data_IF_520675445291
#
_entry.id   IF_520675445291
#
_cell.length_a   1.000
_cell.length_b   1.000
_cell.length_c   1.000
_cell.angle_alpha   90.00
_cell.angle_beta   90.00
_cell.angle_gamma   90.00
#
_symmetry.space_group_name_H-M   'P 1'
#
loop_
_entity.id
_entity.type
_entity.pdbx_description
1 polymer ?
#
# COMPACT_ATOMS: atom_id res chain seq x y z
N UNK A 1 -4.39 16.24 -23.51
CA UNK A 1 -5.10 15.24 -22.18
C UNK A 1 -4.14 15.03 -21.24
N UNK A 2 -5.00 15.63 -20.18
CA UNK A 2 -4.42 15.74 -18.81
C UNK A 2 -4.30 14.49 -18.09
N UNK A 3 -2.71 14.36 -17.97
CA UNK A 3 -2.08 13.25 -17.33
C UNK A 3 -2.45 12.76 -15.50
N UNK A 4 -2.53 11.46 -15.06
CA UNK A 4 -2.70 11.44 -13.61
C UNK A 4 -1.26 11.61 -13.09
N UNK A 5 -1.33 12.21 -11.89
CA UNK A 5 -0.61 12.65 -10.76
C UNK A 5 0.46 10.99 -10.91
N UNK A 6 -0.43 10.14 -10.42
CA UNK A 6 0.91 9.25 -10.62
C UNK A 6 -0.28 7.85 -11.13
N UNK A 7 0.59 6.83 -10.86
CA UNK A 7 -0.48 5.59 -11.26
C UNK A 7 0.36 4.39 -10.76
N UNK A 8 -0.22 3.36 -9.70
CA UNK A 8 0.39 1.83 -8.80
C UNK A 8 0.88 0.91 -10.09
N UNK A 9 2.26 0.42 -9.79
CA UNK A 9 2.85 -0.30 -10.25
C UNK A 9 2.75 -1.48 -9.64
N UNK A 10 2.73 -2.77 -9.83
CA UNK A 10 2.44 -4.00 -8.92
C UNK A 10 3.85 -4.84 -9.53
N UNK A 11 4.68 -4.41 -8.49
CA UNK A 11 6.41 -5.68 -8.87
C UNK A 11 6.14 -6.90 -8.68
N UNK A 12 6.31 -7.48 -9.89
CA UNK A 12 6.17 -8.92 -10.05
C UNK A 12 5.31 -9.01 -11.21
N UNK A 13 4.35 -8.00 -11.53
CA UNK A 13 4.06 -8.44 -12.91
C UNK A 13 4.64 -8.52 -14.32
N UNK A 14 4.27 -8.81 -15.24
CA UNK A 14 4.95 -8.87 -16.70
C UNK A 14 4.88 -7.73 -17.11
N UNK A 15 6.26 -6.56 -17.83
CA UNK A 15 6.13 -5.46 -18.00
C UNK A 15 6.06 -4.67 -17.31
N UNK A 16 6.40 -4.25 -15.93
CA UNK A 16 6.78 -3.63 -15.00
C UNK A 16 7.74 -2.67 -15.49
N UNK A 17 8.87 -3.62 -15.81
CA UNK A 17 10.28 -2.58 -16.39
C UNK A 17 9.74 -1.41 -17.71
N UNK A 18 8.64 -1.57 -18.64
CA UNK A 18 8.87 -0.97 -19.32
C UNK A 18 7.60 0.34 -19.11
N UNK A 19 6.96 -0.34 -17.94
CA UNK A 19 5.74 0.70 -17.60
C UNK A 19 6.19 1.36 -16.90
N UNK A 20 7.30 0.95 -15.94
CA UNK A 20 8.23 2.37 -15.07
C UNK A 20 8.72 3.28 -16.04
N UNK A 21 9.31 3.05 -16.85
CA UNK A 21 10.00 3.66 -18.37
C UNK A 21 8.99 4.54 -18.50
N UNK A 22 8.11 4.16 -19.03
CA UNK A 22 6.23 4.70 -19.72
C UNK A 22 6.19 5.49 -18.60
N UNK A 23 6.10 5.59 -17.59
CA UNK A 23 5.63 6.50 -16.36
C UNK A 23 6.52 7.88 -16.23
N UNK A 24 7.66 7.12 -15.88
CA UNK A 24 9.18 8.32 -16.26
C UNK A 24 9.17 9.37 -16.75
N UNK A 25 9.08 8.76 -18.81
CA UNK A 25 8.88 9.38 -19.37
C UNK A 25 8.22 10.33 -19.85
N UNK A 26 6.66 10.24 -19.10
CA UNK A 26 5.67 10.88 -18.94
C UNK A 26 6.05 11.82 -17.75
N UNK A 27 6.81 11.57 -16.77
CA UNK A 27 6.28 12.43 -15.54
C UNK A 27 5.14 12.19 -14.78
N UNK A 28 5.00 11.22 -15.30
CA UNK A 28 3.65 10.23 -14.04
C UNK A 28 4.73 9.62 -12.89
N UNK A 29 4.38 9.78 -11.73
CA UNK A 29 4.77 9.33 -10.25
C UNK A 29 4.46 8.16 -10.30
N UNK A 30 5.29 7.39 -9.78
CA UNK A 30 5.08 5.50 -9.20
C UNK A 30 4.34 5.25 -8.16
N UNK A 31 3.33 4.84 -8.04
CA UNK A 31 3.25 4.37 -6.22
C UNK A 31 3.67 2.85 -6.96
N UNK A 32 5.07 2.19 -5.96
CA UNK A 32 4.97 0.76 -6.06
C UNK A 32 4.41 -0.27 -5.28
N UNK A 33 3.35 -1.20 -5.95
CA UNK A 33 2.47 -2.02 -5.05
C UNK A 33 2.96 -3.58 -5.17
N UNK A 34 3.27 -3.71 -3.43
CA UNK A 34 4.06 -4.50 -3.06
C UNK A 34 2.65 -5.65 -2.33
N UNK A 35 2.69 -7.06 -2.96
CA UNK A 35 2.28 -7.67 -1.92
C UNK A 35 2.80 -9.04 -1.24
N UNK A 36 3.89 -9.44 -1.66
CA UNK A 36 4.83 -10.34 -1.63
C UNK A 36 6.46 -9.81 -1.51
N UNK A 37 7.25 -10.70 -0.44
CA UNK A 37 8.47 -10.00 -0.22
C UNK A 37 9.50 -10.63 -1.92
N UNK A 38 8.57 -11.45 -3.02
CA UNK A 38 9.27 -11.62 -4.85
C UNK A 38 9.20 -10.12 -5.20
N UNK A 39 7.86 -9.42 -4.95
CA UNK A 39 7.52 -8.16 -5.49
C UNK A 39 8.95 -7.17 -4.72
N UNK A 40 8.89 -7.40 -3.72
CA UNK A 40 10.12 -5.68 -2.73
C UNK A 40 11.12 -6.53 -2.78
N UNK A 41 11.55 -7.78 -3.73
CA UNK A 41 13.08 -7.80 -4.00
C UNK A 41 13.49 -7.67 -5.72
N UNK A 42 12.04 -7.58 -6.21
CA UNK A 42 11.86 -7.35 -7.98
C UNK A 42 11.82 -5.82 -7.90
N UNK A 43 11.35 -5.14 -6.64
CA UNK A 43 11.11 -3.35 -6.87
C UNK A 43 13.07 -3.20 -6.12
N UNK A 44 13.42 -3.76 -5.43
CA UNK A 44 15.05 -3.32 -5.11
C UNK A 44 15.95 -3.87 -6.48
N UNK A 45 15.69 -5.24 -6.86
CA UNK A 45 16.48 -5.65 -7.93
C UNK A 45 16.37 -4.37 -9.18
N UNK A 46 15.00 -4.25 -9.38
CA UNK A 46 14.62 -2.91 -10.67
C UNK A 46 15.38 -1.66 -10.10
N UNK A 47 15.95 -1.23 -9.03
CA UNK A 47 16.45 -0.28 -9.09
C UNK A 47 15.69 1.49 -8.38
N UNK A 48 14.30 1.04 -8.01
CA UNK A 48 13.30 1.37 -7.53
C UNK A 48 13.82 2.27 -6.40
N UNK A 49 14.55 2.06 -5.69
CA UNK A 49 14.72 2.33 -3.75
C UNK A 49 15.07 4.16 -4.06
N UNK A 50 13.84 4.99 -3.54
CA UNK A 50 14.18 6.33 -3.72
C UNK A 50 13.80 6.81 -4.72
N UNK A 51 13.20 6.23 -5.75
CA UNK A 51 12.51 6.90 -7.01
C UNK A 51 11.01 6.59 -7.27
N UNK A 52 10.07 6.17 -6.39
CA UNK A 52 8.48 6.03 -6.73
C UNK A 52 7.88 6.87 -5.53
N UNK A 53 7.44 7.16 -5.70
CA UNK A 53 6.27 8.35 -5.05
C UNK A 53 6.20 7.99 -3.91
N UNK A 54 5.59 6.10 -3.80
CA UNK A 54 5.93 5.77 -2.21
C UNK A 54 5.67 4.19 -2.29
N UNK A 55 6.01 3.45 -1.23
CA UNK A 55 5.28 1.70 -1.58
C UNK A 55 4.01 2.00 -0.76
N UNK A 56 3.65 1.11 -2.00
CA UNK A 56 2.19 0.45 -1.15
C UNK A 56 2.04 -0.90 -0.97
N UNK A 57 2.11 -1.49 0.47
CA UNK A 57 2.66 -2.50 1.14
C UNK A 57 0.86 -2.99 0.83
N UNK A 58 0.57 -3.94 0.22
CA UNK A 58 -0.75 -4.67 -0.02
C UNK A 58 -0.65 -6.10 0.16
N UNK A 59 -1.05 -6.63 1.18
CA UNK A 59 -0.97 -8.40 1.31
C UNK A 59 -1.97 -8.08 1.30
N UNK A 60 -2.24 -9.96 0.74
CA UNK A 60 -3.50 -10.54 -0.22
C UNK A 60 -3.95 -11.86 0.69
N UNK A 61 -3.82 -11.66 1.75
CA UNK A 61 -3.47 -13.00 2.66
C UNK A 61 -5.18 -13.00 3.29
N UNK A 62 -5.80 -13.63 3.57
CA UNK A 62 -7.34 -13.72 4.12
C UNK A 62 -7.53 -13.37 5.52
N UNK A 63 -6.20 -13.86 6.26
CA UNK A 63 -6.13 -13.59 7.77
C UNK A 63 -5.27 -12.15 7.86
N UNK A 64 -5.60 -11.92 8.73
CA UNK A 64 -5.09 -10.40 9.63
C UNK A 64 -3.54 -11.23 9.82
N UNK A 65 -2.97 -12.22 10.37
CA UNK A 65 -1.89 -12.73 11.23
C UNK A 65 -0.90 -13.13 10.27
N UNK A 66 -1.53 -13.29 8.82
CA UNK A 66 -0.42 -13.56 7.12
C UNK A 66 -0.32 -12.44 6.90
N UNK A 67 -1.45 -11.92 7.12
CA UNK A 67 -0.94 -10.43 5.88
C UNK A 67 -0.15 -9.35 6.96
N UNK A 68 0.08 -9.50 8.68
CA UNK A 68 1.07 -8.85 9.08
C UNK A 68 2.28 -9.38 8.96
N UNK A 69 2.34 -10.99 8.63
CA UNK A 69 3.36 -11.43 8.52
C UNK A 69 4.19 -11.39 7.31
N UNK A 70 3.63 -11.09 6.26
CA UNK A 70 4.07 -10.74 4.17
C UNK A 70 4.47 -9.33 4.87
N UNK A 71 3.87 -7.92 5.40
CA UNK A 71 4.10 -6.73 5.80
C UNK A 71 5.79 -7.00 6.79
N UNK A 72 5.68 -7.84 7.54
CA UNK A 72 6.80 -7.89 8.14
C UNK A 72 7.90 -8.17 7.43
N UNK A 73 7.69 -8.88 6.93
CA UNK A 73 8.87 -9.56 5.15
C UNK A 73 9.14 -8.74 4.23
N UNK A 74 7.98 -8.41 3.65
CA UNK A 74 8.72 -6.75 3.06
C UNK A 74 9.35 -5.62 3.36
N UNK A 75 8.98 -5.46 4.31
CA UNK A 75 9.42 -4.31 5.59
C UNK A 75 11.25 -4.99 5.59
N UNK A 76 11.36 -6.36 6.17
CA UNK A 76 12.73 -6.45 6.50
C UNK A 76 13.47 -6.51 5.22
N UNK A 77 13.50 -6.38 3.72
CA UNK A 77 13.78 -6.89 2.32
C UNK A 77 13.96 -4.96 2.24
N UNK A 78 13.03 -4.38 2.60
CA UNK A 78 13.32 -2.19 2.00
C UNK A 78 14.34 -2.09 3.32
N UNK A 79 14.44 -2.37 4.67
CA UNK A 79 15.18 -1.91 5.74
C UNK A 79 16.83 -2.41 4.97
N UNK A 80 16.58 -3.89 4.71
CA UNK A 80 17.84 -4.29 4.30
C UNK A 80 18.52 -3.32 2.87
N UNK A 81 17.83 -2.80 2.37
CA UNK A 81 18.23 -1.98 0.67
C UNK A 81 18.20 -0.43 1.56
N UNK A 82 18.00 0.27 2.37
CA UNK A 82 18.31 0.79 3.07
C UNK A 82 17.04 2.02 2.48
N UNK A 83 16.16 1.09 2.21
CA UNK A 83 15.27 2.17 1.73
C UNK A 83 13.96 2.88 2.65
N UNK A 84 14.14 4.28 2.27
CA UNK A 84 13.50 5.77 2.58
C UNK A 84 12.36 6.05 2.43
N UNK A 85 11.67 5.49 1.05
CA UNK A 85 10.70 5.62 0.14
C UNK A 85 9.70 5.54 1.72
N UNK A 86 8.57 6.78 1.51
CA UNK A 86 7.03 6.82 2.14
C UNK A 86 6.53 5.39 2.04
N UNK A 87 5.75 4.58 2.79
CA UNK A 87 5.07 3.49 2.97
C UNK A 87 3.73 3.95 3.58
N UNK A 88 2.48 3.54 2.27
CA UNK A 88 1.30 3.23 2.52
C UNK A 88 0.92 1.77 2.61
N UNK A 89 0.15 1.82 4.11
CA UNK A 89 0.00 0.19 4.52
C UNK A 89 -2.07 -0.14 3.89
N UNK A 90 -2.17 -0.87 3.50
CA UNK A 90 -3.51 -1.48 2.86
C UNK A 90 -3.41 -2.41 3.16
N UNK A 91 -4.85 -3.07 3.13
CA UNK A 91 -5.93 -4.07 3.55
C UNK A 91 -7.06 -3.83 3.14
N UNK A 92 -7.61 -4.90 2.59
CA UNK A 92 -8.71 -5.82 1.44
C UNK A 92 -9.84 -6.65 2.79
N UNK A 93 -10.97 -6.20 2.93
CA UNK A 93 -11.69 -6.97 3.30
C UNK A 93 -11.61 -6.92 5.26
N UNK A 94 -11.50 -8.19 5.77
CA UNK A 94 -11.20 -8.76 7.21
C UNK A 94 -10.37 -7.97 7.38
N UNK A 95 -9.28 -7.63 6.80
CA UNK A 95 -7.86 -7.27 7.28
C UNK A 95 -7.33 -5.63 7.11
N UNK A 96 -8.44 -4.82 6.10
CA UNK A 96 -8.58 -3.33 6.11
C UNK A 96 -8.86 -2.36 7.56
N UNK A 97 -9.71 -2.89 8.30
CA UNK A 97 -9.62 -2.10 9.55
C UNK A 97 -8.68 -2.53 10.79
N UNK A 98 -7.69 -3.66 10.32
CA UNK A 98 -6.52 -3.90 11.55
C UNK A 98 -5.32 -3.09 10.75
N UNK A 99 -5.19 -3.46 9.59
CA UNK A 99 -4.07 -2.95 8.76
C UNK A 99 -4.22 -1.38 8.44
N UNK A 100 -5.04 -0.72 9.04
CA UNK A 100 -5.10 0.48 9.32
C UNK A 100 -4.34 0.69 10.24
N UNK A 101 -4.97 0.19 11.61
CA UNK A 101 -3.90 0.11 12.97
C UNK A 101 -2.98 0.03 12.86
N UNK A 102 -2.57 -1.25 12.20
CA UNK A 102 -1.11 -0.83 12.13
C UNK A 102 0.02 -0.21 11.21
N UNK A 103 -0.58 0.86 10.32
CA UNK A 103 -0.37 1.80 9.66
C UNK A 103 -0.41 2.77 10.63
N UNK A 104 -1.23 2.77 11.90
CA UNK A 104 -1.14 3.98 12.75
C UNK A 104 -0.31 3.96 13.38
N UNK A 105 0.44 2.70 14.26
CA UNK A 105 1.34 2.32 14.78
C UNK A 105 2.78 2.44 14.36
N UNK A 106 3.20 1.97 12.73
CA UNK A 106 4.22 2.12 12.20
C UNK A 106 4.46 3.76 11.65
N UNK A 107 3.66 4.35 11.98
CA UNK A 107 3.34 5.97 11.53
C UNK A 107 3.09 6.45 9.96
N UNK A 108 2.76 5.29 9.06
CA UNK A 108 2.98 5.00 7.61
C UNK A 108 1.67 5.51 7.48
N UNK A 109 1.42 6.03 6.33
CA UNK A 109 0.03 6.03 5.50
C UNK A 109 -0.98 4.96 5.10
N UNK A 110 -2.51 5.38 5.06
CA UNK A 110 -3.03 4.52 4.63
C UNK A 110 -3.93 4.50 3.53
N UNK A 111 -4.84 3.43 2.97
CA UNK A 111 -5.84 3.58 2.24
C UNK A 111 -6.68 2.84 2.79
N UNK A 112 -8.26 3.70 2.25
CA UNK A 112 -9.67 2.78 2.14
C UNK A 112 -10.51 3.46 1.44
N UNK A 113 -11.43 2.34 1.17
CA UNK A 113 -12.41 2.77 -0.18
C UNK A 113 -13.65 1.65 0.02
N UNK A 114 -14.16 1.90 -0.55
CA UNK A 114 -15.60 1.27 -1.12
C UNK A 114 -15.00 -0.51 -1.88
N UNK A 115 -13.71 -0.02 -2.85
CA UNK A 115 -12.77 -1.31 -3.54
C UNK A 115 -12.34 -1.60 -2.09
N UNK A 116 -11.78 -1.60 -1.29
CA UNK A 116 -11.37 -2.56 -0.03
C UNK A 116 -12.09 -3.00 0.85
N UNK A 117 -13.09 -2.19 1.29
CA UNK A 117 -14.11 -2.78 1.96
C UNK A 117 -15.15 -2.65 2.12
N UNK A 118 -16.37 -2.62 2.46
CA UNK A 118 -18.18 -2.63 1.96
C UNK A 118 -18.66 -2.28 3.79
N UNK A 119 -18.23 -2.62 4.74
CA UNK A 119 -18.10 -2.64 6.71
C UNK A 119 -17.13 -1.61 6.99
N UNK A 120 -17.78 -0.76 7.91
CA UNK A 120 -17.49 0.21 8.87
C UNK A 120 -16.78 -0.79 9.94
N UNK A 121 -16.17 -0.18 11.16
CA UNK A 121 -15.30 -1.39 12.19
C UNK A 121 -16.12 -1.89 12.68
N UNK A 122 -17.48 -1.29 13.20
CA UNK A 122 -18.77 -2.29 13.77
C UNK A 122 -19.19 -3.28 12.96
N UNK A 123 -19.16 -3.29 12.05
CA UNK A 123 -19.45 -4.69 10.85
C UNK A 123 -20.44 -4.13 10.03
N UNK A 124 -21.54 -2.75 10.79
CA UNK A 124 -22.31 -2.21 10.00
C UNK A 124 -21.71 -1.61 8.06
N UNK A 125 -22.92 -2.02 7.27
CA UNK A 125 -22.59 -1.28 5.91
C UNK A 125 -22.26 -0.02 5.73
N UNK A 126 -21.34 0.12 5.30
CA UNK A 126 -20.64 1.27 4.85
C UNK A 126 -21.28 2.62 3.58
N UNK A 127 -21.69 3.45 3.64
CA UNK A 127 -23.25 4.06 2.88
C UNK A 127 -21.82 4.77 1.53
N UNK A 128 -20.50 4.93 2.21
CA UNK A 128 -20.38 5.45 1.02
C UNK A 128 -18.68 5.27 1.42
N UNK A 129 -17.36 6.08 0.78
CA UNK A 129 -16.19 6.34 1.04
C UNK A 129 -15.87 7.39 2.19
N UNK A 130 -16.66 8.48 2.37
CA UNK A 130 -16.96 9.47 3.67
C UNK A 130 -17.03 8.79 4.68
N UNK A 131 -18.09 8.15 4.79
CA UNK A 131 -18.22 7.42 5.89
C UNK A 131 -16.37 6.39 6.43
N UNK A 132 -16.10 5.57 5.22
CA UNK A 132 -15.13 4.55 5.72
C UNK A 132 -13.96 5.49 6.13
N UNK A 133 -13.79 6.75 4.87
CA UNK A 133 -12.35 7.82 5.68
C UNK A 133 -12.67 7.90 6.86
N UNK A 134 -13.41 8.68 7.27
CA UNK A 134 -14.01 9.34 9.04
C UNK A 134 -14.02 8.53 9.69
N UNK A 135 -14.26 7.18 9.59
CA UNK A 135 -13.74 6.09 10.69
C UNK A 135 -12.02 5.98 10.76
N UNK A 136 -11.53 5.59 9.86
CA UNK A 136 -10.10 5.54 9.47
C UNK A 136 -9.21 6.77 9.79
N UNK A 137 -9.48 8.26 9.66
CA UNK A 137 -9.21 9.17 10.13
C UNK A 137 -9.37 9.10 11.41
N UNK A 138 -10.38 8.79 11.96
CA UNK A 138 -10.34 8.27 13.93
C UNK A 138 -9.43 7.46 14.47
N UNK A 139 -9.09 5.83 13.65
CA UNK A 139 -8.74 5.44 14.51
C UNK A 139 -7.08 5.96 13.84
N UNK A 140 -6.83 6.32 12.74
CA UNK A 140 -5.01 6.94 12.64
C UNK A 140 -5.10 8.12 14.45
N UNK A 141 -5.74 9.20 14.54
CA UNK A 141 -5.63 9.87 15.37
C UNK A 141 -5.73 9.31 16.81
N UNK A 142 -6.77 8.13 17.27
CA UNK A 142 -6.49 7.47 18.45
C UNK A 142 -4.86 6.77 18.98
N UNK A 143 -4.24 6.41 17.48
CA UNK A 143 -3.38 5.87 17.86
C UNK A 143 -1.73 5.95 17.59
N UNK A 144 -1.66 7.42 17.34
CA UNK A 144 -0.33 8.52 16.51
C UNK A 144 0.14 9.07 17.77
#
# INVERSE_FOLDING_TARGET
TILPDFASVNFGESGTPELCAALDALGVGIEAGLDTPAAAEAYVRAGMVGRCLRVLLEPGEETTAAALATVAAIEAILEAADDTTPRLLHGGDTAAWTLIDAAAARGYDTRIGLEDVLTLPDGSAAHDNAALVAAAVGRLGALR
#
